data_IF_999057516126
#
_entry.id   IF_999057516126
#
_cell.length_a   1.000
_cell.length_b   1.000
_cell.length_c   1.000
_cell.angle_alpha   90.00
_cell.angle_beta   90.00
_cell.angle_gamma   90.00
#
_symmetry.space_group_name_H-M   'P 1'
#
loop_
_entity.id
_entity.type
_entity.pdbx_description
1 polymer ?
#
# COMPACT_ATOMS: atom_id res chain seq x y z
N UNK A 1 -31.65 -51.72 -47.16
CA UNK A 1 -31.37 -50.26 -47.78
C UNK A 1 -30.85 -49.53 -46.94
N UNK A 2 -30.84 -49.01 -45.36
CA UNK A 2 -30.40 -48.48 -44.59
C UNK A 2 -29.23 -48.61 -43.70
N UNK A 3 -28.34 -49.50 -43.43
CA UNK A 3 -27.65 -49.72 -43.21
C UNK A 3 -25.86 -49.04 -43.48
N UNK A 4 -26.02 -48.74 -45.14
CA UNK A 4 -25.06 -47.99 -45.44
C UNK A 4 -25.43 -46.93 -45.73
N UNK A 5 -26.29 -45.96 -45.51
CA UNK A 5 -26.97 -44.74 -45.93
C UNK A 5 -26.50 -44.23 -44.20
N UNK A 6 -26.58 -44.76 -43.20
CA UNK A 6 -26.28 -44.50 -41.77
C UNK A 6 -24.78 -44.74 -41.22
N UNK A 7 -23.69 -45.66 -42.32
CA UNK A 7 -22.66 -45.50 -42.02
C UNK A 7 -22.05 -44.78 -42.76
N UNK A 8 -22.79 -43.80 -44.05
CA UNK A 8 -22.30 -42.71 -44.66
C UNK A 8 -22.40 -41.90 -44.14
N UNK A 9 -23.89 -41.20 -43.21
CA UNK A 9 -23.73 -40.36 -42.21
C UNK A 9 -22.74 -39.74 -41.36
N UNK A 10 -22.75 -41.33 -40.47
CA UNK A 10 -21.54 -41.35 -39.17
C UNK A 10 -20.76 -40.86 -39.79
N UNK A 11 -20.15 -41.19 -40.84
CA UNK A 11 -18.32 -40.87 -42.04
C UNK A 11 -18.27 -39.66 -41.76
N UNK A 12 -19.41 -38.61 -42.11
CA UNK A 12 -19.83 -37.59 -42.89
C UNK A 12 -19.90 -36.77 -41.32
N UNK A 13 -20.14 -37.08 -40.24
CA UNK A 13 -20.36 -36.40 -39.04
C UNK A 13 -19.09 -36.50 -38.42
N UNK A 14 -17.92 -37.45 -38.57
CA UNK A 14 -16.54 -37.66 -38.16
C UNK A 14 -15.47 -36.83 -38.69
N UNK A 15 -15.91 -36.70 -40.06
CA UNK A 15 -14.94 -35.95 -40.86
C UNK A 15 -15.38 -34.20 -40.41
N UNK A 16 -16.58 -33.84 -40.42
CA UNK A 16 -17.17 -32.30 -39.91
C UNK A 16 -16.16 -32.45 -38.59
N UNK A 17 -16.45 -33.38 -37.53
CA UNK A 17 -15.70 -33.04 -36.44
C UNK A 17 -14.14 -33.00 -36.74
N UNK A 18 -13.85 -33.46 -37.36
CA UNK A 18 -12.06 -33.28 -37.30
C UNK A 18 -11.86 -32.42 -37.94
N UNK A 19 -12.49 -31.63 -39.15
CA UNK A 19 -12.11 -30.50 -39.74
C UNK A 19 -12.75 -29.09 -38.86
N UNK A 20 -13.84 -29.10 -37.85
CA UNK A 20 -13.71 -27.97 -37.18
C UNK A 20 -13.10 -28.13 -35.84
N UNK A 21 -12.56 -29.17 -35.10
CA UNK A 21 -11.46 -29.38 -34.18
C UNK A 21 -9.86 -28.66 -34.79
N UNK A 22 -9.83 -29.44 -36.27
CA UNK A 22 -8.73 -28.29 -37.11
C UNK A 22 -9.33 -27.01 -37.22
N UNK A 23 -10.02 -26.48 -37.77
CA UNK A 23 -10.22 -25.25 -37.69
C UNK A 23 -10.59 -24.13 -36.50
N UNK A 24 -10.82 -25.01 -35.50
CA UNK A 24 -10.76 -24.55 -34.65
C UNK A 24 -9.47 -24.00 -33.42
N UNK A 25 -8.64 -25.16 -33.79
CA UNK A 25 -7.22 -24.96 -33.51
C UNK A 25 -6.40 -23.80 -33.84
N UNK A 26 -6.91 -23.97 -35.46
CA UNK A 26 -6.00 -22.65 -36.13
C UNK A 26 -6.57 -21.42 -35.72
N UNK A 27 -7.61 -21.24 -35.41
CA UNK A 27 -8.30 -19.92 -34.95
C UNK A 27 -7.69 -19.51 -33.94
N UNK A 28 -7.54 -20.31 -32.83
CA UNK A 28 -7.05 -20.40 -31.28
C UNK A 28 -6.09 -20.20 -31.69
N UNK A 29 -4.77 -20.46 -32.62
CA UNK A 29 -3.45 -20.14 -32.91
C UNK A 29 -3.64 -19.02 -32.78
N UNK A 30 -3.88 -18.16 -34.12
CA UNK A 30 -4.09 -16.88 -34.77
C UNK A 30 -4.44 -16.11 -33.71
N UNK A 31 -5.50 -16.36 -32.71
CA UNK A 31 -5.99 -15.36 -31.58
C UNK A 31 -4.77 -15.26 -30.42
N UNK A 32 -4.37 -16.70 -29.85
CA UNK A 32 -2.65 -16.51 -29.13
C UNK A 32 -1.59 -15.53 -29.59
N UNK A 33 -1.62 -15.89 -31.13
CA UNK A 33 -0.33 -14.83 -31.55
C UNK A 33 -0.92 -13.62 -31.41
N UNK A 34 -2.05 -13.22 -32.17
CA UNK A 34 -2.37 -11.45 -31.82
C UNK A 34 -2.56 -11.01 -30.68
N UNK A 35 -2.75 -12.39 -29.29
CA UNK A 35 -2.74 -11.77 -27.83
C UNK A 35 -1.15 -11.54 -27.30
N UNK A 36 -0.32 -12.55 -27.91
CA UNK A 36 1.32 -12.67 -27.93
C UNK A 36 2.21 -10.94 -28.06
N UNK A 37 1.27 -10.93 -29.68
CA UNK A 37 1.74 -9.59 -30.35
C UNK A 37 1.16 -8.66 -29.46
N UNK A 38 0.31 -8.62 -29.02
CA UNK A 38 -0.24 -7.20 -28.03
C UNK A 38 0.23 -7.18 -27.16
N UNK A 39 0.78 -8.34 -25.87
CA UNK A 39 1.83 -7.82 -25.05
C UNK A 39 3.16 -7.51 -25.25
N UNK A 40 3.85 -7.62 -26.47
CA UNK A 40 5.05 -6.91 -26.84
C UNK A 40 4.51 -5.77 -27.32
N UNK A 41 3.42 -5.50 -28.07
CA UNK A 41 3.35 -3.65 -28.41
C UNK A 41 3.02 -2.72 -27.20
N UNK A 42 2.36 -3.46 -25.77
CA UNK A 42 2.39 -3.04 -24.69
C UNK A 42 3.75 -2.79 -24.09
N UNK A 43 4.69 -3.58 -23.73
CA UNK A 43 6.03 -3.28 -23.71
C UNK A 43 6.89 -2.51 -24.32
N UNK A 44 6.47 -2.32 -25.27
CA UNK A 44 6.68 -0.76 -26.19
C UNK A 44 6.57 0.43 -26.36
N UNK A 45 5.21 0.47 -24.82
CA UNK A 45 4.26 1.38 -24.74
C UNK A 45 3.46 1.89 -26.30
N UNK A 46 3.30 0.60 -26.67
CA UNK A 46 2.35 1.19 -28.15
C UNK A 46 0.93 1.10 -28.00
N UNK A 47 -0.04 1.55 -27.11
CA UNK A 47 -0.86 1.11 -26.45
C UNK A 47 -2.58 1.11 -27.19
N UNK A 48 -2.14 2.20 -28.41
CA UNK A 48 -3.17 1.83 -29.08
C UNK A 48 -3.61 0.83 -30.16
N UNK A 49 -2.12 0.25 -30.89
CA UNK A 49 -1.58 -0.99 -31.58
C UNK A 49 -1.72 -2.36 -30.40
N UNK A 50 -1.30 -1.82 -29.19
CA UNK A 50 -1.75 -2.99 -27.87
C UNK A 50 -3.50 -3.57 -28.03
N UNK A 51 -3.73 -2.43 -27.39
CA UNK A 51 -5.59 -2.53 -27.64
C UNK A 51 -5.88 -3.10 -28.38
N UNK A 52 -5.79 -3.21 -29.56
CA UNK A 52 -6.41 -3.14 -31.11
C UNK A 52 -6.07 -5.12 -31.36
N UNK A 53 -4.83 -5.10 -30.91
CA UNK A 53 -4.54 -6.50 -30.91
C UNK A 53 -5.04 -7.30 -30.12
N UNK A 54 -4.86 -6.64 -28.36
CA UNK A 54 -6.15 -7.65 -27.44
C UNK A 54 -7.86 -8.08 -28.20
N UNK A 55 -8.24 -6.62 -28.54
CA UNK A 55 -9.70 -6.79 -28.72
C UNK A 55 -10.01 -7.45 -30.23
N UNK A 56 -8.99 -7.58 -31.27
CA UNK A 56 -9.51 -8.64 -32.47
C UNK A 56 -8.99 -9.84 -31.84
N UNK A 57 -8.05 -10.21 -30.95
CA UNK A 57 -7.99 -11.62 -31.10
C UNK A 57 -8.82 -11.71 -29.51
N UNK A 58 -9.47 -10.98 -29.20
CA UNK A 58 -10.84 -11.04 -27.94
C UNK A 58 -12.08 -11.73 -29.09
N UNK A 59 -12.13 -11.13 -30.10
CA UNK A 59 -13.66 -11.06 -30.70
C UNK A 59 -13.51 -12.57 -31.75
N UNK A 60 -12.05 -12.94 -32.28
CA UNK A 60 -11.83 -13.93 -33.25
C UNK A 60 -12.67 -15.16 -32.12
N UNK A 61 -12.28 -15.07 -31.18
CA UNK A 61 -11.95 -16.24 -29.80
C UNK A 61 -14.08 -16.74 -29.29
N UNK A 62 -14.44 -14.93 -28.97
CA UNK A 62 -15.89 -14.94 -28.78
C UNK A 62 -16.64 -15.21 -30.11
N UNK A 63 -16.35 -15.18 -31.18
CA UNK A 63 -17.04 -15.55 -32.68
C UNK A 63 -17.42 -16.36 -32.89
N UNK A 64 -15.73 -17.49 -32.59
CA UNK A 64 -15.81 -18.62 -33.37
C UNK A 64 -15.24 -20.01 -32.48
N UNK A 65 -15.41 -19.94 -31.34
CA UNK A 65 -15.20 -20.93 -30.43
C UNK A 65 -15.69 -21.23 -29.19
N UNK A 66 -16.56 -19.70 -28.51
CA UNK A 66 -18.02 -20.08 -27.41
C UNK A 66 -16.99 -19.87 -26.09
N UNK A 67 -15.64 -20.08 -26.14
CA UNK A 67 -14.45 -20.10 -25.29
C UNK A 67 -14.24 -18.96 -24.72
N UNK A 68 -14.46 -18.74 -23.24
CA UNK A 68 -14.44 -17.04 -22.76
C UNK A 68 -12.39 -18.04 -22.58
N UNK A 69 -11.89 -16.90 -23.11
CA UNK A 69 -10.41 -16.99 -22.90
C UNK A 69 -9.90 -16.30 -21.32
N UNK A 70 -9.87 -16.54 -20.01
CA UNK A 70 -9.46 -15.90 -19.26
C UNK A 70 -8.22 -15.43 -19.46
N UNK A 71 -7.30 -15.91 -20.09
CA UNK A 71 -6.20 -15.13 -19.84
C UNK A 71 -6.15 -13.69 -21.12
N UNK A 72 -7.18 -13.54 -21.93
CA UNK A 72 -6.99 -12.46 -22.66
C UNK A 72 -7.76 -11.63 -21.83
N UNK A 73 -8.48 -12.09 -21.73
CA UNK A 73 -9.34 -10.86 -20.19
C UNK A 73 -8.84 -10.35 -19.15
N UNK A 74 -7.76 -11.03 -18.83
CA UNK A 74 -6.71 -11.01 -17.42
C UNK A 74 -5.96 -9.86 -18.18
N UNK A 75 -5.12 -9.59 -19.32
CA UNK A 75 -4.66 -8.99 -20.27
C UNK A 75 -4.80 -7.78 -20.57
N UNK A 76 -6.44 -7.52 -20.92
CA UNK A 76 -7.09 -6.67 -21.32
C UNK A 76 -7.29 -5.68 -19.86
N UNK A 77 -7.76 -6.70 -18.42
CA UNK A 77 -7.95 -6.07 -17.59
C UNK A 77 -6.97 -4.86 -16.71
N UNK A 78 -5.53 -5.86 -16.77
CA UNK A 78 -4.12 -5.41 -16.74
C UNK A 78 -3.92 -3.75 -17.54
N UNK A 79 -3.96 -4.02 -18.39
CA UNK A 79 -3.77 -2.84 -20.07
C UNK A 79 -4.91 -1.83 -19.29
N UNK A 80 -5.54 -1.78 -18.81
CA UNK A 80 -6.97 -0.86 -18.08
C UNK A 80 -6.47 -0.18 -16.87
N UNK A 81 -5.66 -1.22 -16.15
CA UNK A 81 -5.38 -0.64 -14.64
C UNK A 81 -4.10 -0.33 -15.21
N UNK A 82 -3.19 -0.15 -15.75
CA UNK A 82 -1.66 0.11 -16.15
C UNK A 82 -2.33 1.57 -16.51
N UNK A 83 -3.42 2.11 -17.49
CA UNK A 83 -3.54 3.36 -18.12
C UNK A 83 -4.38 3.95 -16.98
N UNK A 84 -4.59 3.75 -15.83
CA UNK A 84 -5.52 3.80 -14.36
C UNK A 84 -6.90 4.24 -14.66
N UNK A 85 -7.42 3.68 -15.75
CA UNK A 85 -8.87 3.37 -16.39
C UNK A 85 -9.87 2.11 -15.55
N UNK A 86 -9.66 2.78 -13.97
CA UNK A 86 -9.70 1.39 -12.71
C UNK A 86 -11.90 0.84 -13.36
N UNK A 87 -12.36 1.43 -13.70
CA UNK A 87 -13.42 1.45 -13.83
C UNK A 87 -13.74 -0.18 -14.72
N UNK A 88 -12.80 0.27 -16.27
CA UNK A 88 -12.83 -0.73 -17.47
C UNK A 88 -12.07 -2.48 -16.78
N UNK A 89 -11.00 -1.56 -16.30
CA UNK A 89 -10.21 -2.83 -15.73
C UNK A 89 -11.09 -3.74 -14.75
N UNK A 90 -12.07 -2.92 -13.92
CA UNK A 90 -12.72 -4.00 -12.60
C UNK A 90 -14.12 -4.52 -13.44
N UNK A 91 -14.25 -4.08 -14.48
CA UNK A 91 -15.42 -5.13 -15.59
C UNK A 91 -14.39 -6.45 -16.42
N UNK A 92 -13.24 -5.84 -16.92
CA UNK A 92 -12.69 -7.07 -17.19
C UNK A 92 -12.23 -8.31 -16.06
N UNK A 93 -12.19 -8.04 -15.34
CA UNK A 93 -11.60 -8.74 -14.36
C UNK A 93 -12.81 -9.57 -13.65
N UNK A 94 -13.97 -8.97 -13.67
CA UNK A 94 -15.69 -9.13 -13.28
C UNK A 94 -15.81 -10.55 -13.91
N UNK A 95 -15.49 -10.24 -15.45
CA UNK A 95 -16.02 -11.21 -16.88
C UNK A 95 -15.28 -12.35 -15.81
N UNK A 96 -13.67 -12.15 -15.54
CA UNK A 96 -12.63 -13.72 -15.66
C UNK A 96 -13.63 -13.99 -14.24
N UNK A 97 -13.85 -13.43 -13.01
CA UNK A 97 -14.27 -14.04 -11.94
C UNK A 97 -15.66 -14.89 -11.65
N UNK A 98 -16.26 -14.53 -12.96
CA UNK A 98 -17.41 -14.96 -13.29
C UNK A 98 -17.57 -16.12 -13.98
N UNK A 99 -16.58 -16.22 -14.52
CA UNK A 99 -16.29 -17.88 -15.02
C UNK A 99 -16.60 -18.61 -14.27
N UNK A 100 -17.90 -19.77 -14.45
CA UNK A 100 -17.56 -20.64 -13.22
C UNK A 100 -16.35 -21.80 -13.61
N UNK A 101 -15.47 -21.71 -12.34
CA UNK A 101 -14.33 -22.32 -12.46
C UNK A 101 -15.09 -24.16 -11.82
N UNK A 102 -14.96 -25.37 -13.13
CA UNK A 102 -15.55 -25.93 -12.95
C UNK A 102 -14.81 -26.79 -12.25
N UNK A 103 -15.24 -27.40 -11.02
CA UNK A 103 -14.79 -27.76 -9.60
C UNK A 103 -14.84 -29.34 -9.61
N UNK A 104 -14.06 -30.50 -9.65
CA UNK A 104 -14.58 -31.47 -9.40
C UNK A 104 -14.34 -31.53 -7.93
N UNK A 105 -15.58 -32.09 -7.58
CA UNK A 105 -15.17 -32.79 -5.64
C UNK A 105 -14.97 -33.83 -5.19
N UNK A 106 -14.95 -34.62 -6.47
CA UNK A 106 -13.61 -36.21 -6.26
C UNK A 106 -12.38 -36.20 -6.37
N UNK A 107 -11.96 -35.00 -7.02
CA UNK A 107 -10.33 -34.46 -7.28
C UNK A 107 -9.78 -33.91 -6.44
N UNK A 108 -10.65 -32.76 -6.02
CA UNK A 108 -9.75 -31.30 -5.85
C UNK A 108 -8.65 -31.00 -6.50
N UNK A 109 -9.30 -31.19 -7.92
CA UNK A 109 -8.44 -30.18 -8.85
C UNK A 109 -9.29 -30.18 -9.81
N UNK A 110 -8.96 -28.50 -10.18
CA UNK A 110 -9.37 -27.83 -10.88
C UNK A 110 -9.40 -28.35 -12.48
N UNK A 111 -11.13 -28.74 -12.88
CA UNK A 111 -11.08 -29.57 -14.24
C UNK A 111 -11.47 -28.42 -15.34
N UNK A 112 -10.71 -27.71 -15.93
CA UNK A 112 -10.78 -27.25 -17.05
C UNK A 112 -10.55 -28.08 -18.51
N UNK A 113 -11.42 -28.23 -18.61
CA UNK A 113 -11.84 -28.83 -19.90
C UNK A 113 -10.91 -28.58 -21.17
N UNK A 114 -10.06 -29.43 -21.95
CA UNK A 114 -8.89 -29.50 -22.94
C UNK A 114 -8.73 -28.29 -23.37
N UNK A 115 -7.82 -27.14 -22.51
CA UNK A 115 -6.51 -26.72 -23.59
C UNK A 115 -5.68 -25.92 -22.57
N UNK A 116 -4.59 -26.38 -22.15
CA UNK A 116 -3.67 -25.06 -21.09
C UNK A 116 -3.89 -25.25 -19.87
N UNK A 117 -3.92 -26.55 -19.42
CA UNK A 117 -3.77 -26.78 -18.18
C UNK A 117 -2.70 -25.39 -17.33
N UNK A 118 -2.76 -25.08 -16.42
CA UNK A 118 -1.87 -24.74 -15.35
C UNK A 118 -2.46 -22.58 -15.67
N UNK A 119 -2.29 -22.21 -16.32
CA UNK A 119 -2.38 -20.59 -16.65
C UNK A 119 -3.66 -20.29 -16.30
N UNK A 120 -4.51 -21.22 -16.14
CA UNK A 120 -6.23 -20.47 -16.11
C UNK A 120 -6.67 -20.10 -14.43
N UNK A 121 -6.24 -21.26 -13.88
CA UNK A 121 -6.15 -20.92 -12.46
C UNK A 121 -5.01 -19.80 -11.81
N UNK A 122 -4.33 -19.71 -11.73
CA UNK A 122 -3.16 -18.80 -11.31
C UNK A 122 -4.31 -17.52 -12.10
N UNK A 123 -4.76 -17.22 -13.54
CA UNK A 123 -5.34 -16.34 -14.07
C UNK A 123 -6.48 -16.03 -13.34
N UNK A 124 -6.99 -16.84 -12.80
CA UNK A 124 -8.44 -16.50 -11.63
C UNK A 124 -8.28 -16.24 -10.28
N UNK A 125 -7.16 -16.49 -9.59
CA UNK A 125 -6.63 -16.24 -8.30
C UNK A 125 -6.60 -15.04 -8.80
N UNK A 126 -5.48 -14.63 -9.69
CA UNK A 126 -4.74 -12.96 -9.94
C UNK A 126 -6.15 -12.10 -10.56
N UNK A 127 -7.43 -12.65 -11.32
CA UNK A 127 -8.30 -11.81 -11.35
C UNK A 127 -9.14 -11.32 -9.94
N UNK A 128 -9.06 -12.66 -8.94
CA UNK A 128 -9.71 -11.92 -7.66
C UNK A 128 -9.05 -10.96 -6.81
N UNK A 129 -7.45 -11.06 -6.77
CA UNK A 129 -6.52 -10.32 -6.78
C UNK A 129 -6.34 -8.99 -6.45
N UNK A 130 -6.56 -8.96 -8.50
CA UNK A 130 -6.02 -7.27 -8.84
C UNK A 130 -7.96 -6.39 -8.46
N UNK A 131 -8.93 -7.67 -8.58
CA UNK A 131 -10.32 -7.08 -8.85
C UNK A 131 -10.70 -6.39 -6.94
N UNK A 132 -10.28 -7.19 -6.13
CA UNK A 132 -9.85 -6.80 -5.04
C UNK A 132 -8.94 -5.51 -4.31
N UNK A 133 -7.78 -5.40 -4.72
CA UNK A 133 -7.31 -4.41 -4.92
C UNK A 133 -7.94 -2.79 -5.80
N UNK A 134 -8.22 -3.03 -6.71
CA UNK A 134 -9.10 -1.62 -7.61
C UNK A 134 -10.17 -1.68 -7.19
N UNK A 135 -10.83 -2.33 -6.21
CA UNK A 135 -12.28 -2.36 -5.87
C UNK A 135 -12.19 -1.04 -3.92
N UNK A 136 -10.97 -1.66 -3.59
CA UNK A 136 -10.32 -1.50 -2.36
C UNK A 136 -9.74 0.55 -2.94
N UNK A 137 -8.81 0.53 -3.94
CA UNK A 137 -8.50 1.73 -4.02
C UNK A 137 -9.72 2.37 -4.98
N UNK A 138 -10.98 1.90 -5.27
CA UNK A 138 -11.96 3.23 -5.44
C UNK A 138 -13.43 3.24 -4.38
N UNK A 139 -12.82 3.29 -3.08
CA UNK A 139 -13.53 3.40 -2.01
C UNK A 139 -14.83 2.24 -1.85
N UNK A 140 -14.26 1.02 -2.74
CA UNK A 140 -15.62 0.10 -2.21
C UNK A 140 -14.83 -0.83 -1.55
N UNK A 141 -14.59 -1.17 -0.10
CA UNK A 141 -13.63 -2.00 0.67
C UNK A 141 -14.53 -3.48 0.84
N UNK A 142 -16.12 -2.67 1.21
CA UNK A 142 -16.85 -4.08 1.62
C UNK A 142 -17.41 -4.84 -0.32
N UNK A 143 -17.18 -4.06 -1.04
CA UNK A 143 -17.37 -5.30 -2.22
C UNK A 143 -16.25 -6.26 -2.50
N UNK A 144 -15.14 -5.62 -1.86
CA UNK A 144 -13.74 -6.55 -2.08
C UNK A 144 -13.89 -7.13 -1.68
N UNK A 145 -14.47 -7.51 -0.38
CA UNK A 145 -13.72 -8.59 0.55
C UNK A 145 -14.28 -10.19 -0.11
N UNK A 146 -15.50 -10.24 -0.24
CA UNK A 146 -15.51 -11.73 -0.85
C UNK A 146 -14.84 -11.96 -2.40
N UNK A 147 -14.11 -11.31 -2.98
CA UNK A 147 -12.91 -11.49 -4.13
C UNK A 147 -11.85 -11.68 -3.26
N UNK A 148 -11.39 -11.10 -2.19
CA UNK A 148 -10.40 -11.26 -1.63
C UNK A 148 -9.75 -12.61 -0.76
N UNK A 149 -11.10 -12.56 -0.09
CA UNK A 149 -11.44 -13.83 0.86
C UNK A 149 -11.39 -15.21 -0.12
N UNK A 150 -12.05 -14.81 -1.47
CA UNK A 150 -11.95 -16.28 -2.20
C UNK A 150 -10.46 -16.58 -2.86
N UNK A 151 -9.31 -15.02 -3.27
CA UNK A 151 -8.19 -15.55 -3.70
C UNK A 151 -7.35 -16.12 -2.71
N UNK A 152 -7.61 -15.89 -1.31
CA UNK A 152 -6.83 -16.55 -0.23
C UNK A 152 -7.21 -17.96 -0.06
N UNK A 153 -8.31 -18.47 -0.36
CA UNK A 153 -8.54 -19.75 -0.15
C UNK A 153 -8.38 -20.45 -1.12
N UNK A 154 -8.32 -19.77 -2.68
CA UNK A 154 -7.78 -20.53 -3.99
C UNK A 154 -6.48 -21.04 -3.32
N UNK A 155 -5.67 -19.69 -3.23
CA UNK A 155 -3.97 -19.79 -3.32
C UNK A 155 -3.92 -18.86 -1.57
N UNK A 156 -3.71 -19.99 -0.34
CA UNK A 156 -3.47 -19.47 0.59
C UNK A 156 -1.49 -19.00 0.36
N UNK A 157 -0.94 -19.34 -0.21
CA UNK A 157 0.67 -19.02 -0.19
C UNK A 157 0.51 -18.15 -1.09
N UNK A 158 -0.34 -17.20 -1.71
CA UNK A 158 -0.18 -16.18 -2.37
C UNK A 158 0.13 -15.17 -1.77
N UNK A 159 1.68 -14.32 -1.73
CA UNK A 159 1.86 -13.08 -0.80
C UNK A 159 0.87 -11.97 -1.10
N UNK A 160 0.32 -11.69 -2.45
CA UNK A 160 0.14 -10.65 -3.10
C UNK A 160 -1.68 -10.36 -2.57
N UNK A 161 -2.24 -11.75 -2.36
CA UNK A 161 -3.84 -12.21 -2.21
C UNK A 161 -3.50 -11.94 -0.65
N UNK A 162 -2.37 -12.60 0.10
CA UNK A 162 -2.35 -11.81 2.05
C UNK A 162 -2.22 -10.67 2.17
N UNK A 163 -1.25 -10.15 1.60
CA UNK A 163 -0.99 -8.34 1.93
C UNK A 163 -2.28 -7.87 1.17
N UNK A 164 -2.88 -7.96 0.12
CA UNK A 164 -4.50 -7.07 0.06
C UNK A 164 -4.95 -7.57 0.87
N UNK A 165 -5.71 -8.54 1.16
CA UNK A 165 -6.41 -8.88 2.62
C UNK A 165 -6.43 -8.28 4.05
N UNK A 166 -4.87 -8.19 4.49
CA UNK A 166 -4.68 -7.58 5.61
C UNK A 166 -4.85 -6.00 5.39
N UNK A 167 -4.21 -5.78 4.33
CA UNK A 167 -4.71 -3.86 3.49
C UNK A 167 -6.39 -3.35 3.78
N UNK A 168 -7.05 -4.40 3.20
CA UNK A 168 -8.49 -4.33 3.04
C UNK A 168 -9.30 -4.77 4.38
N UNK A 169 -9.06 -5.07 5.52
CA UNK A 169 -9.31 -5.28 6.65
C UNK A 169 -8.74 -3.92 7.23
N UNK A 170 -7.72 -3.72 7.14
CA UNK A 170 -7.79 -1.85 7.71
C UNK A 170 -9.03 -1.06 7.39
N UNK A 171 -9.09 -1.58 5.75
CA UNK A 171 -9.65 -0.32 5.18
C UNK A 171 -11.24 -0.65 5.51
N UNK A 172 -12.06 -1.81 6.00
CA UNK A 172 -12.69 -2.06 7.27
C UNK A 172 -13.17 -2.00 8.12
N UNK A 173 -12.02 -0.94 8.55
CA UNK A 173 -11.52 -0.86 10.35
C UNK A 173 -11.59 -2.10 11.57
N UNK A 174 -10.99 -3.31 10.74
CA UNK A 174 -11.00 -4.54 11.28
C UNK A 174 -9.89 -5.01 11.52
N UNK A 175 -9.28 -3.39 12.15
CA UNK A 175 -7.70 -3.93 12.54
C UNK A 175 -7.07 -4.58 13.43
N UNK A 176 -7.70 -5.36 14.30
CA UNK A 176 -7.44 -6.43 15.28
C UNK A 176 -6.89 -7.84 14.09
N UNK A 177 -8.15 -7.61 13.44
CA UNK A 177 -8.20 -9.60 12.09
C UNK A 177 -6.60 -8.87 11.70
N UNK A 178 -6.33 -7.83 10.87
CA UNK A 178 -5.45 -7.62 9.63
C UNK A 178 -4.41 -7.53 10.54
N UNK A 179 -4.23 -7.47 12.17
CA UNK A 179 -2.60 -7.67 12.61
C UNK A 179 -2.94 -9.02 12.88
N UNK A 180 -3.33 -9.62 13.37
CA UNK A 180 -3.93 -11.31 13.67
C UNK A 180 -3.52 -12.12 12.73
N UNK A 181 -3.98 -11.27 11.08
CA UNK A 181 -3.72 -12.39 10.38
C UNK A 181 -2.24 -11.93 9.59
N UNK A 182 -1.95 -11.24 9.58
CA UNK A 182 -0.27 -10.58 9.53
C UNK A 182 0.57 -11.16 10.06
N UNK A 183 0.11 -11.52 11.44
CA UNK A 183 1.24 -12.13 12.39
C UNK A 183 1.44 -13.89 11.73
N UNK A 184 0.23 -14.01 11.61
CA UNK A 184 0.30 -15.54 11.03
C UNK A 184 0.76 -15.68 10.01
N UNK A 185 1.15 -14.76 8.79
CA UNK A 185 1.75 -15.14 7.50
C UNK A 185 2.77 -15.15 7.90
N UNK A 186 3.71 -14.35 8.88
CA UNK A 186 4.66 -14.09 9.30
C UNK A 186 5.56 -15.18 9.55
N UNK A 187 4.57 -15.30 10.80
CA UNK A 187 5.55 -16.72 11.83
C UNK A 187 5.79 -17.94 10.88
N UNK A 188 4.47 -18.46 9.90
CA UNK A 188 4.39 -19.32 9.28
C UNK A 188 5.63 -19.73 8.58
N UNK A 189 6.15 -18.56 7.79
CA UNK A 189 7.06 -18.95 6.96
C UNK A 189 9.09 -17.89 7.34
N UNK A 190 9.05 -17.96 8.94
CA UNK A 190 9.60 -17.62 9.25
C UNK A 190 10.58 -18.63 10.27
N UNK A 191 12.00 -18.45 10.77
CA UNK A 191 12.75 -19.77 11.08
C UNK A 191 11.69 -20.33 12.71
N UNK A 192 12.48 -21.42 12.48
CA UNK A 192 11.78 -22.66 13.50
C UNK A 192 11.77 -21.91 14.42
N UNK A 193 10.67 -21.46 15.65
CA UNK A 193 11.15 -21.12 16.79
C UNK A 193 10.90 -19.47 16.72
N UNK A 194 10.53 -18.53 15.52
CA UNK A 194 10.20 -17.18 15.91
C UNK A 194 9.06 -17.20 15.84
N UNK A 195 8.51 -16.41 17.13
CA UNK A 195 7.29 -15.89 17.68
C UNK A 195 6.73 -14.39 17.14
N UNK A 196 5.57 -14.18 17.38
CA UNK A 196 5.32 -12.32 17.55
C UNK A 196 5.79 -11.98 18.66
N UNK A 197 6.11 -10.68 19.07
CA UNK A 197 7.14 -10.15 19.75
C UNK A 197 5.47 -9.61 20.88
N UNK A 198 5.92 -9.40 21.87
CA UNK A 198 5.17 -9.13 23.05
C UNK A 198 4.92 -7.70 22.46
N UNK A 199 3.89 -6.89 22.58
CA UNK A 199 3.38 -5.62 22.22
C UNK A 199 4.21 -4.74 23.26
N UNK A 200 4.52 -3.48 22.66
CA UNK A 200 5.03 -2.46 24.01
C UNK A 200 3.64 -1.96 24.03
N UNK A 201 2.61 -1.87 24.98
CA UNK A 201 1.63 -1.52 26.08
C UNK A 201 2.20 0.11 26.65
N UNK A 202 1.74 1.28 25.69
CA UNK A 202 2.13 2.64 25.85
C UNK A 202 1.90 3.17 27.62
N UNK A 203 1.03 2.52 28.02
CA UNK A 203 -0.03 2.67 29.10
C UNK A 203 1.13 1.81 30.35
N UNK A 204 1.41 1.14 30.36
CA UNK A 204 2.36 0.63 31.02
C UNK A 204 4.04 1.24 31.39
N UNK A 205 4.31 1.92 30.49
CA UNK A 205 5.28 2.77 30.48
C UNK A 205 6.08 3.74 30.97
N UNK A 206 6.76 3.84 32.64
CA UNK A 206 7.36 5.45 32.61
C UNK A 206 7.43 6.62 31.83
N UNK A 207 6.23 7.14 32.44
CA UNK A 207 7.07 8.27 31.86
C UNK A 207 8.04 8.99 32.55
N UNK A 208 8.81 9.42 31.82
CA UNK A 208 10.44 10.07 32.18
C UNK A 208 9.94 11.89 32.00
N UNK A 209 10.48 12.76 32.97
CA UNK A 209 10.15 13.96 33.03
C UNK A 209 11.57 14.46 32.34
N UNK A 210 11.30 15.03 30.88
CA UNK A 210 12.27 15.78 30.51
C UNK A 210 11.88 17.22 29.28
N UNK A 211 12.46 18.20 29.58
CA UNK A 211 12.04 19.38 29.05
C UNK A 211 12.45 19.48 27.97
N UNK A 212 14.05 19.01 27.77
CA UNK A 212 14.47 19.48 26.10
C UNK A 212 13.98 18.07 25.32
N UNK A 213 13.49 18.66 23.96
CA UNK A 213 12.86 17.82 22.92
C UNK A 213 14.11 18.12 21.85
N UNK A 214 14.01 16.47 21.14
CA UNK A 214 14.50 16.77 20.00
C UNK A 214 13.52 16.74 18.94
N UNK A 215 13.47 17.60 18.26
CA UNK A 215 12.96 17.40 17.11
C UNK A 215 13.60 17.22 15.80
N UNK A 216 13.38 16.19 15.16
CA UNK A 216 13.64 15.33 14.25
C UNK A 216 13.02 15.14 12.90
N UNK A 217 13.82 15.41 11.98
CA UNK A 217 13.09 15.42 10.47
C UNK A 217 13.74 14.29 9.40
N UNK A 218 13.38 13.68 8.10
CA UNK A 218 14.31 13.11 7.88
C UNK A 218 14.26 13.61 6.14
N UNK A 219 15.58 13.49 5.75
CA UNK A 219 15.86 14.13 4.17
C UNK A 219 16.47 12.75 3.02
N UNK A 220 15.83 12.16 2.48
CA UNK A 220 16.24 11.51 1.81
C UNK A 220 16.22 11.57 -0.07
N UNK A 221 17.59 11.48 -0.72
CA UNK A 221 17.92 11.38 -1.96
C UNK A 221 17.10 12.91 -2.47
N UNK A 222 16.19 13.22 -3.25
CA UNK A 222 15.88 14.21 -4.21
C UNK A 222 14.82 14.88 -4.45
N UNK A 223 13.80 13.83 -3.41
CA UNK A 223 12.18 14.11 -3.21
C UNK A 223 12.08 15.62 -2.40
N UNK A 224 12.24 16.08 -1.18
CA UNK A 224 12.47 17.23 -0.79
C UNK A 224 13.80 17.89 -0.39
N UNK A 225 14.15 18.89 -0.83
CA UNK A 225 15.21 19.87 -1.00
C UNK A 225 15.95 20.40 0.38
N UNK A 226 16.52 21.13 0.17
CA UNK A 226 17.22 21.29 1.61
C UNK A 226 16.53 22.31 2.04
N UNK A 227 15.54 23.19 0.95
CA UNK A 227 14.88 24.30 1.76
C UNK A 227 13.45 23.82 2.65
N UNK A 228 12.75 22.73 2.10
CA UNK A 228 12.12 21.67 3.04
C UNK A 228 12.20 21.79 4.52
N UNK A 229 13.66 21.64 4.92
CA UNK A 229 14.34 21.30 6.32
C UNK A 229 14.26 22.83 7.12
N UNK A 230 14.79 23.43 6.16
CA UNK A 230 15.18 24.84 6.49
C UNK A 230 13.56 25.70 7.13
N UNK A 231 12.99 26.10 5.74
CA UNK A 231 11.52 26.17 6.50
C UNK A 231 10.77 25.50 7.57
N UNK A 232 11.08 24.05 7.57
CA UNK A 232 10.35 23.36 8.77
C UNK A 232 11.28 23.73 10.08
N UNK A 233 12.19 23.87 9.93
CA UNK A 233 13.15 24.57 11.45
C UNK A 233 13.00 25.72 11.97
N UNK A 234 12.51 26.89 10.61
CA UNK A 234 12.31 28.20 10.81
C UNK A 234 11.03 28.17 11.04
N UNK A 235 10.38 27.53 11.27
CA UNK A 235 8.49 27.10 11.61
C UNK A 235 8.93 27.01 12.79
N UNK A 236 9.47 26.39 13.34
CA UNK A 236 9.44 25.99 14.89
C UNK A 236 10.21 27.18 15.52
N UNK A 237 11.65 27.62 14.88
CA UNK A 237 12.05 28.74 15.34
C UNK A 237 10.98 29.63 16.02
N UNK A 238 10.28 30.20 14.88
CA UNK A 238 9.59 31.04 15.03
C UNK A 238 8.11 30.96 15.81
N UNK A 239 7.81 29.92 16.28
CA UNK A 239 6.22 29.43 17.02
C UNK A 239 7.12 28.37 18.29
N UNK A 240 8.09 27.95 18.50
CA UNK A 240 8.30 27.53 19.79
C UNK A 240 9.45 28.17 20.75
N UNK A 241 8.72 28.75 22.17
CA UNK A 241 9.72 29.51 22.95
C UNK A 241 10.50 28.71 23.54
N UNK A 242 10.21 27.18 23.71
CA UNK A 242 10.57 26.38 24.08
C UNK A 242 12.66 25.90 23.72
N UNK A 243 13.18 25.35 24.57
CA UNK A 243 14.45 25.04 24.28
C UNK A 243 14.30 23.77 23.41
N UNK A 244 15.31 23.55 22.13
CA UNK A 244 14.70 22.72 21.41
C UNK A 244 16.19 22.21 20.70
N UNK A 245 16.18 20.93 20.13
CA UNK A 245 17.42 20.75 19.18
C UNK A 245 16.53 20.27 17.68
N UNK A 246 17.13 20.73 17.08
CA UNK A 246 16.64 20.29 15.84
C UNK A 246 17.50 19.28 15.03
N UNK A 247 17.37 18.18 14.35
CA UNK A 247 18.08 16.95 13.97
C UNK A 247 17.36 16.48 12.13
N UNK A 248 18.39 16.90 11.54
CA UNK A 248 18.30 16.26 10.31
C UNK A 248 18.73 14.94 10.37
N UNK A 249 18.33 13.98 10.24
CA UNK A 249 18.70 12.91 9.33
C UNK A 249 18.82 12.73 7.99
N UNK A 250 19.88 12.25 7.41
CA UNK A 250 20.06 13.14 5.57
C UNK A 250 21.19 12.16 4.84
N UNK A 251 21.31 11.73 4.11
CA UNK A 251 22.30 11.45 3.54
C UNK A 251 23.20 13.12 2.54
N UNK A 252 22.39 13.89 1.98
CA UNK A 252 22.90 14.81 1.78
C UNK A 252 22.84 16.42 2.39
N UNK A 253 23.48 16.72 3.63
CA UNK A 253 23.45 17.67 4.22
C UNK A 253 23.86 19.41 3.93
N UNK A 254 23.69 19.26 2.25
CA UNK A 254 24.45 20.31 1.85
C UNK A 254 23.30 21.17 1.87
N UNK A 255 23.47 22.32 2.56
CA UNK A 255 22.14 23.90 1.95
C UNK A 255 21.54 24.05 2.94
N UNK A 256 22.06 22.69 4.28
CA UNK A 256 21.21 23.43 5.80
C UNK A 256 21.53 24.16 6.35
N UNK A 257 20.65 25.25 6.77
CA UNK A 257 20.89 26.40 7.71
C UNK A 257 21.76 25.94 8.97
N UNK A 258 22.64 26.99 9.33
CA UNK A 258 23.25 26.84 11.17
C UNK A 258 22.64 26.55 11.71
N UNK A 259 22.46 25.80 12.57
CA UNK A 259 21.98 25.15 14.12
C UNK A 259 20.51 23.97 14.20
N UNK A 260 21.16 23.27 12.36
CA UNK A 260 20.33 22.47 12.48
C UNK A 260 21.72 21.07 13.00
N UNK A 261 21.35 20.08 13.36
CA UNK A 261 22.37 18.94 13.80
C UNK A 261 22.11 18.22 12.78
N UNK A 262 22.97 17.73 12.03
CA UNK A 262 23.07 16.45 10.92
C UNK A 262 23.25 15.13 11.29
N UNK A 263 22.52 13.87 11.13
CA UNK A 263 23.01 12.62 11.33
C UNK A 263 22.89 12.01 10.04
N UNK A 264 23.99 11.18 9.44
CA UNK A 264 24.31 10.54 8.23
C UNK A 264 22.99 9.34 8.35
N UNK A 265 22.21 8.96 6.86
CA UNK A 265 21.27 8.24 7.08
C UNK A 265 21.79 6.66 7.42
N UNK A 266 21.08 5.55 7.90
CA UNK A 266 21.22 4.70 7.82
C UNK A 266 21.09 3.80 6.52
N UNK A 267 22.27 3.12 5.93
CA UNK A 267 22.54 2.74 4.66
C UNK A 267 21.73 1.45 4.68
N UNK A 268 21.03 0.57 3.91
CA UNK A 268 19.94 -0.45 3.36
C UNK A 268 18.39 -0.06 3.59
N UNK A 269 18.22 0.75 4.32
CA UNK A 269 16.78 1.73 4.69
C UNK A 269 16.56 2.67 3.65
N UNK A 270 15.19 2.33 3.13
CA UNK A 270 15.03 3.41 1.95
C UNK A 270 13.51 3.56 2.10
N UNK A 271 12.96 4.91 1.50
CA UNK A 271 11.34 4.93 1.64
C UNK A 271 10.94 5.16 3.25
N UNK A 272 9.33 4.91 3.24
CA UNK A 272 8.90 5.30 4.41
C UNK A 272 9.92 3.81 5.90
N UNK A 273 10.49 2.91 5.46
CA UNK A 273 10.92 1.94 6.47
C UNK A 273 12.46 2.95 7.17
N UNK A 274 12.48 4.21 6.52
CA UNK A 274 13.45 4.94 7.27
C UNK A 274 13.67 5.54 7.89
N UNK A 275 12.32 5.47 8.69
CA UNK A 275 11.62 5.82 9.80
C UNK A 275 11.45 5.19 11.06
N UNK A 276 11.76 3.91 10.43
CA UNK A 276 11.99 2.79 11.37
C UNK A 276 13.48 2.76 12.18
N UNK A 277 14.45 3.28 11.29
CA UNK A 277 15.39 3.75 12.11
C UNK A 277 15.68 4.71 12.86
N UNK A 278 14.48 5.42 13.06
CA UNK A 278 14.69 6.42 14.27
C UNK A 278 14.50 6.38 15.33
N UNK A 279 14.40 4.79 15.66
CA UNK A 279 14.22 3.92 16.91
C UNK A 279 15.90 3.71 17.72
N UNK A 280 16.62 3.63 16.72
CA UNK A 280 17.73 2.75 17.00
C UNK A 280 18.25 4.09 17.88
N UNK A 281 19.56 3.31 18.34
CA UNK A 281 21.07 3.91 19.39
C UNK A 281 21.47 4.61 18.42
N UNK A 282 22.01 4.14 17.28
CA UNK A 282 22.85 4.33 16.00
C UNK A 282 22.95 6.25 16.16
N UNK A 283 22.15 6.51 16.33
CA UNK A 283 21.45 8.02 15.86
C UNK A 283 22.47 8.83 16.76
N UNK A 284 22.40 8.28 18.37
CA UNK A 284 23.17 9.35 19.25
C UNK A 284 22.49 10.78 19.72
N UNK A 285 21.19 10.41 19.74
CA UNK A 285 21.08 11.44 19.71
C UNK A 285 20.82 12.46 21.30
N UNK A 286 20.66 13.72 21.49
CA UNK A 286 20.86 14.39 23.06
C UNK A 286 19.88 14.02 23.87
N UNK A 287 20.35 13.85 24.83
CA UNK A 287 19.08 13.32 25.96
C UNK A 287 17.94 14.09 25.81
N UNK A 288 17.00 13.93 25.84
CA UNK A 288 15.71 14.40 25.17
C UNK A 288 14.71 13.41 24.71
N UNK A 289 13.33 13.99 25.39
CA UNK A 289 11.95 13.42 23.79
C UNK A 289 12.01 13.40 22.78
N UNK A 290 11.91 12.55 22.01
CA UNK A 290 12.23 12.52 20.92
C UNK A 290 10.52 13.00 19.94
N UNK A 291 10.90 14.02 19.45
CA UNK A 291 9.68 14.30 18.92
C UNK A 291 10.15 14.03 16.63
N UNK A 292 9.51 13.31 16.45
CA UNK A 292 9.67 13.30 14.80
C UNK A 292 8.69 13.87 14.03
N UNK A 293 8.89 14.39 12.98
CA UNK A 293 8.14 15.72 12.05
C UNK A 293 8.50 15.11 10.18
N UNK A 294 7.79 14.90 9.76
CA UNK A 294 7.70 15.05 8.20
C UNK A 294 8.11 16.69 7.68
N UNK A 295 8.63 16.42 6.34
CA UNK A 295 8.85 17.68 5.87
C UNK A 295 7.90 18.06 4.90
N UNK A 296 6.82 17.87 4.89
CA UNK A 296 5.76 18.19 4.40
C UNK A 296 4.68 19.16 5.25
N UNK A 297 5.26 19.63 6.54
CA UNK A 297 4.57 20.09 7.31
C UNK A 297 4.47 21.62 7.42
N UNK A 298 3.87 22.45 8.06
CA UNK A 298 4.03 23.95 7.92
C UNK A 298 3.63 24.33 9.86
N UNK A 299 4.17 24.63 9.97
CA UNK A 299 4.37 25.38 11.33
C UNK A 299 3.09 26.67 11.53
N UNK A 300 2.33 26.82 11.73
CA UNK A 300 1.52 27.79 11.51
C UNK A 300 1.24 29.11 12.75
N UNK A 301 1.47 28.44 14.21
CA UNK A 301 1.28 29.10 15.61
C UNK A 301 1.82 28.28 16.74
N UNK A 302 1.61 28.64 18.27
CA UNK A 302 2.36 28.30 18.89
C UNK A 302 2.70 27.00 18.98
N UNK A 303 3.91 25.75 19.49
CA UNK A 303 3.65 24.39 19.56
C UNK A 303 3.58 24.11 20.84
N UNK A 304 4.10 25.07 21.69
CA UNK A 304 4.60 24.91 22.71
C UNK A 304 3.51 23.33 23.37
N UNK A 305 2.58 23.82 23.83
CA UNK A 305 1.98 22.85 24.20
C UNK A 305 2.02 21.39 23.73
N UNK A 306 2.24 20.68 22.50
CA UNK A 306 2.53 19.90 21.31
C UNK A 306 3.90 18.99 21.95
N UNK A 307 4.80 20.07 21.91
CA UNK A 307 6.12 20.20 22.53
C UNK A 307 6.40 19.70 24.13
N UNK A 308 5.46 19.89 24.72
CA UNK A 308 4.98 19.32 26.35
C UNK A 308 4.39 18.23 26.74
N UNK A 309 4.15 17.15 25.36
CA UNK A 309 3.09 16.64 25.67
C UNK A 309 4.00 15.52 26.93
N UNK A 310 3.48 14.80 27.87
CA UNK A 310 3.77 14.03 28.78
C UNK A 310 3.14 12.91 28.96
N UNK A 311 2.54 12.02 27.68
CA UNK A 311 2.82 10.56 27.69
C UNK A 311 4.14 9.77 26.84
N UNK A 312 4.00 8.53 26.87
CA UNK A 312 5.48 8.00 26.50
C UNK A 312 5.42 7.84 24.99
N UNK A 313 4.07 7.66 24.54
CA UNK A 313 4.24 7.44 22.74
C UNK A 313 2.99 8.43 22.17
N UNK A 314 2.95 9.04 21.20
CA UNK A 314 2.05 9.82 20.53
C UNK A 314 2.23 9.76 19.52
N UNK A 315 1.12 10.03 18.46
CA UNK A 315 1.23 9.40 17.26
C UNK A 315 0.19 10.18 16.50
N UNK A 316 -0.23 9.99 15.05
CA UNK A 316 -1.34 10.62 14.21
C UNK A 316 -2.47 9.25 14.35
N UNK A 317 -3.45 9.82 14.62
CA UNK A 317 -4.41 8.62 14.01
C UNK A 317 -4.92 9.46 12.46
N UNK A 318 -5.31 8.18 11.59
CA UNK A 318 -5.60 7.82 10.61
C UNK A 318 -6.82 8.66 10.14
N UNK A 319 -8.01 8.46 10.76
CA UNK A 319 -9.70 9.41 11.16
C UNK A 319 -9.51 10.73 10.66
N UNK A 320 -8.54 11.42 10.71
CA UNK A 320 -8.23 12.74 10.91
C UNK A 320 -7.58 13.15 9.41
N UNK A 321 -6.70 12.41 8.74
CA UNK A 321 -5.91 12.15 7.83
C UNK A 321 -7.00 12.31 6.16
N UNK A 322 -6.62 12.97 5.02
CA UNK A 322 -7.60 12.84 4.31
C UNK A 322 -7.35 11.54 3.46
N UNK A 323 -5.87 11.36 3.08
CA UNK A 323 -6.24 10.14 2.19
C UNK A 323 -6.13 8.98 2.99
N UNK A 324 -6.18 8.64 4.22
CA UNK A 324 -6.35 7.69 5.19
C UNK A 324 -7.22 7.64 5.82
N UNK A 325 -8.51 8.70 6.08
CA UNK A 325 -10.11 8.51 6.58
C UNK A 325 -10.65 6.52 6.58
N UNK A 326 -10.44 6.12 5.52
CA UNK A 326 -10.61 4.59 5.75
C UNK A 326 -10.16 3.74 6.64
N UNK A 327 -8.87 4.09 6.95
CA UNK A 327 -8.26 2.98 7.37
C UNK A 327 -8.40 3.20 9.09
N UNK A 328 -9.58 3.47 9.84
CA UNK A 328 -9.79 3.82 11.34
C UNK A 328 -9.77 3.28 12.34
N UNK A 329 -8.91 4.49 12.83
CA UNK A 329 -8.03 3.96 14.23
C UNK A 329 -6.67 3.30 13.85
N UNK A 330 -6.43 3.75 12.87
CA UNK A 330 -4.75 3.56 12.45
C UNK A 330 -3.63 4.38 12.82
N UNK A 331 -2.51 4.16 12.72
CA UNK A 331 -1.28 5.22 13.05
C UNK A 331 -0.81 6.02 11.77
N UNK A 332 -0.73 7.12 11.98
CA UNK A 332 0.17 7.53 11.06
C UNK A 332 1.28 8.41 11.75
N UNK A 333 2.35 8.11 11.00
CA UNK A 333 3.93 8.39 11.35
C UNK A 333 4.32 9.86 10.98
N UNK A 334 3.20 10.37 10.19
CA UNK A 334 3.90 12.00 10.21
C UNK A 334 4.15 12.89 11.22
N UNK A 335 4.10 12.33 12.05
CA UNK A 335 4.26 12.72 13.44
C UNK A 335 4.20 11.95 14.70
N UNK A 336 5.28 11.90 15.47
CA UNK A 336 5.65 10.48 16.09
C UNK A 336 6.60 11.09 17.35
N UNK A 337 6.39 11.51 18.45
CA UNK A 337 6.44 11.31 19.98
C UNK A 337 6.97 10.81 20.59
N UNK A 338 7.66 10.40 21.17
CA UNK A 338 8.03 9.38 22.47
C UNK A 338 9.23 9.62 23.38
N UNK A 339 8.99 9.19 24.18
CA UNK A 339 10.57 8.97 25.61
C UNK A 339 10.86 7.27 25.83
N UNK A 340 11.05 7.48 26.78
CA UNK A 340 12.01 6.28 27.34
C UNK A 340 12.65 5.22 26.13
N UNK A 341 13.75 5.93 25.50
CA UNK A 341 13.88 5.12 24.62
C UNK A 341 14.62 3.64 24.34
N UNK A 342 15.13 3.04 25.42
CA UNK A 342 15.17 1.78 25.74
C UNK A 342 14.37 1.09 25.43
N UNK A 343 12.91 1.32 25.38
CA UNK A 343 11.44 0.66 25.52
C UNK A 343 11.13 0.59 23.88
N UNK A 344 11.49 1.54 23.42
CA UNK A 344 10.85 1.87 21.95
C UNK A 344 12.21 1.76 21.04
N UNK A 345 13.37 1.10 21.45
CA UNK A 345 14.21 0.76 20.13
C UNK A 345 14.00 -0.70 19.60
N UNK A 346 13.14 -1.51 20.42
CA UNK A 346 11.99 -2.72 20.23
C UNK A 346 11.15 -2.73 18.63
N UNK A 347 10.75 -1.34 18.38
CA UNK A 347 10.27 -1.11 17.11
C UNK A 347 11.67 -1.70 16.02
N UNK A 348 12.66 -1.12 16.19
CA UNK A 348 13.32 -1.13 15.54
C UNK A 348 14.05 -2.92 15.42
N UNK A 349 14.19 -3.04 16.51
CA UNK A 349 15.17 -4.16 16.65
C UNK A 349 14.51 -5.63 16.63
N UNK A 350 12.77 -5.58 16.73
CA UNK A 350 12.20 -6.52 16.18
C UNK A 350 12.32 -6.38 15.13
N UNK A 351 12.00 -5.29 14.11
CA UNK A 351 11.76 -5.34 12.94
C UNK A 351 13.20 -5.67 12.26
N UNK A 352 14.54 -5.74 12.64
CA UNK A 352 15.92 -5.73 11.60
C UNK A 352 15.82 -7.17 11.70
N UNK A 353 15.58 -7.97 13.17
CA UNK A 353 15.78 -9.59 13.36
C UNK A 353 14.58 -10.38 12.61
N UNK A 354 13.64 -10.28 11.98
CA UNK A 354 13.16 -10.98 10.96
C UNK A 354 12.85 -10.07 9.42
N UNK A 355 13.75 -9.02 9.13
CA UNK A 355 13.26 -7.85 8.04
C UNK A 355 13.01 -9.00 7.00
N UNK A 356 13.64 -9.69 6.53
CA UNK A 356 13.06 -10.58 5.58
C UNK A 356 12.06 -11.01 5.32
N UNK A 357 11.21 -11.75 6.00
CA UNK A 357 10.14 -12.12 6.17
C UNK A 357 8.75 -11.18 6.61
N UNK A 358 9.45 -10.42 7.42
CA UNK A 358 8.07 -9.00 7.88
C UNK A 358 7.47 -8.13 6.85
N UNK A 359 8.93 -8.09 5.76
CA UNK A 359 8.91 -6.81 4.53
C UNK A 359 8.09 -7.82 3.56
N UNK A 360 7.92 -8.93 3.15
CA UNK A 360 6.70 -9.52 2.44
C UNK A 360 5.58 -9.36 2.63
N UNK A 361 4.87 -8.74 4.09
CA UNK A 361 3.75 -9.10 4.35
C UNK A 361 2.95 -7.34 4.51
N UNK A 362 4.15 -6.73 5.21
CA UNK A 362 3.57 -5.28 5.50
C UNK A 362 4.85 -4.58 4.41
N UNK A 363 4.01 -3.45 4.11
CA UNK A 363 4.30 -2.39 2.83
C UNK A 363 4.22 -0.71 3.21
N UNK A 364 3.72 -0.72 4.42
CA UNK A 364 3.77 0.67 5.69
C UNK A 364 4.38 -0.05 6.49
N UNK A 365 4.93 1.20 7.13
CA UNK A 365 5.40 1.13 8.29
C UNK A 365 5.18 1.67 9.67
N UNK A 366 3.70 2.53 9.18
CA UNK A 366 2.26 2.89 10.29
C UNK A 366 2.07 1.75 10.23
N UNK A 367 1.64 0.40 9.68
CA UNK A 367 0.95 -0.53 10.15
C UNK A 367 1.83 -1.49 11.20
N UNK A 368 3.42 -1.73 10.70
CA UNK A 368 4.59 -2.02 11.68
C UNK A 368 4.18 -1.76 13.44
N UNK A 369 3.77 -0.14 12.93
CA UNK A 369 3.64 0.67 14.59
C UNK A 369 2.58 -0.16 15.08
N UNK A 370 1.30 -0.32 14.35
CA UNK A 370 0.11 -0.97 14.50
C UNK A 370 0.40 -1.98 15.49
N UNK A 371 1.38 -2.99 14.87
CA UNK A 371 1.45 -4.42 15.17
C UNK A 371 2.56 -4.14 16.54
N UNK A 372 3.06 -3.57 16.91
CA UNK A 372 4.66 -3.50 17.58
C UNK A 372 4.10 -2.51 19.24
N UNK A 373 2.49 -1.61 18.42
CA UNK A 373 3.19 -0.89 19.94
C UNK A 373 1.38 -0.39 20.20
N UNK A 374 0.71 -0.95 21.22
CA UNK A 374 -0.61 -0.58 21.74
C UNK A 374 -1.01 0.54 22.51
N UNK A 375 -2.14 1.06 22.53
CA UNK A 375 -2.42 2.01 23.25
C UNK A 375 -1.85 3.35 23.11
N UNK A 376 -1.54 3.27 22.04
CA UNK A 376 -0.72 5.08 21.64
C UNK A 376 -1.42 6.00 22.08
N UNK A 377 -1.01 7.41 22.57
CA UNK A 377 -1.74 8.74 22.36
C UNK A 377 -2.28 8.76 20.77
N UNK A 378 -3.42 9.17 20.74
CA UNK A 378 -3.55 9.78 19.46
C UNK A 378 -3.51 11.71 19.81
N UNK A 379 -2.32 12.23 19.38
CA UNK A 379 -2.27 13.63 19.32
C UNK A 379 -3.44 14.63 19.11
N UNK A 380 -3.90 14.27 18.31
CA UNK A 380 -4.98 15.07 17.74
C UNK A 380 -6.52 14.66 19.12
N UNK A 381 -6.30 13.53 19.83
CA UNK A 381 -7.12 14.03 20.94
C UNK A 381 -6.69 14.30 21.95
N UNK A 382 -5.05 14.59 22.49
CA UNK A 382 -4.89 15.46 23.33
C UNK A 382 -4.58 17.13 23.03
N UNK A 383 -4.57 17.14 22.08
CA UNK A 383 -4.61 18.80 20.81
C UNK A 383 -5.25 18.98 20.44
N UNK A 384 -6.92 19.07 20.50
CA UNK A 384 -7.90 18.85 20.06
C UNK A 384 -7.96 20.12 18.59
N UNK A 385 -7.99 20.23 17.31
CA UNK A 385 -7.66 21.46 16.08
C UNK A 385 -6.21 21.47 16.43
N UNK A 386 -5.33 21.04 17.20
CA UNK A 386 -4.00 22.03 16.80
C UNK A 386 -3.30 21.45 15.30
N UNK A 387 -3.64 20.22 15.09
CA UNK A 387 -3.01 19.38 14.04
C UNK A 387 -4.65 19.24 13.08
N UNK A 388 -4.09 19.75 12.01
CA UNK A 388 -4.88 19.84 10.73
C UNK A 388 -4.55 19.23 9.61
N UNK A 389 -5.65 18.46 9.04
CA UNK A 389 -4.88 17.63 7.24
C UNK A 389 -5.31 18.95 6.54
N UNK A 390 -4.83 19.31 5.21
CA UNK A 390 -4.84 20.06 4.40
C UNK A 390 -5.97 20.33 4.07
N UNK A 391 -5.97 19.33 3.52
CA UNK A 391 -7.18 18.92 2.12
C UNK A 391 -8.69 19.09 2.45
N UNK A 392 -8.66 18.53 4.20
CA UNK A 392 -9.97 18.78 4.68
C UNK A 392 -10.09 19.88 5.56
N UNK A 393 -9.35 21.32 6.04
CA UNK A 393 -9.79 21.76 6.89
C UNK A 393 -9.17 22.97 6.44
N UNK A 394 -7.85 23.11 5.43
CA UNK A 394 -7.01 24.36 5.13
C UNK A 394 -6.69 24.90 3.90
N UNK A 395 -7.52 24.26 2.82
CA UNK A 395 -7.73 24.82 1.29
C UNK A 395 -7.58 25.84 1.23
N UNK A 396 -8.57 26.78 2.33
CA UNK A 396 -8.71 28.18 1.42
C UNK A 396 -7.70 29.26 2.98
N UNK A 397 -7.95 28.96 3.85
CA UNK A 397 -7.32 29.38 5.40
C UNK A 397 -7.05 28.65 5.88
N UNK A 398 -5.86 29.08 7.43
CA UNK A 398 -5.67 27.91 8.10
C UNK A 398 -6.52 28.33 9.13
N UNK A 399 -7.36 27.66 10.08
CA UNK A 399 -8.35 27.68 11.42
C UNK A 399 -7.04 28.57 12.14
N UNK A 400 -7.70 29.41 13.21
CA UNK A 400 -7.19 30.00 14.18
C UNK A 400 -6.41 28.90 15.19
N UNK A 401 -7.08 27.73 15.79
CA UNK A 401 -6.36 27.03 16.86
C UNK A 401 -5.44 25.90 16.19
N UNK A 402 -5.24 26.04 14.68
CA UNK A 402 -4.26 25.14 14.23
C UNK A 402 -2.71 25.64 14.28
N UNK A 403 -1.38 25.03 14.76
CA UNK A 403 -0.54 25.22 15.26
C UNK A 403 0.55 24.39 13.84
N UNK A 404 0.23 23.46 13.06
CA UNK A 404 1.19 22.42 12.36
C UNK A 404 -0.41 21.60 11.49
N UNK A 405 0.08 22.16 10.35
CA UNK A 405 -0.80 21.75 8.51
C UNK A 405 0.33 20.99 8.52
N UNK A 406 -0.61 19.16 7.93
CA UNK A 406 -0.31 18.55 7.71
C UNK A 406 -0.81 18.42 5.87
N UNK A 407 0.46 18.00 5.32
CA UNK A 407 0.03 17.67 3.75
C UNK A 407 0.91 16.11 3.80
N UNK A 408 0.04 14.73 3.87
CA UNK A 408 0.79 14.06 3.82
C UNK A 408 0.51 12.95 2.33
N UNK A 409 -0.62 13.76 1.24
CA UNK A 409 -0.08 13.24 -0.20
C UNK A 409 -0.22 15.05 -1.22
N UNK A 410 -0.37 14.50 -2.10
CA UNK A 410 -0.86 15.61 -3.13
C UNK A 410 -1.95 16.60 -2.81
N UNK A 411 -2.34 18.17 -2.72
CA UNK A 411 -0.40 18.79 -3.03
C UNK A 411 0.63 19.35 -2.07
N UNK A 412 1.53 19.13 -2.35
CA UNK A 412 2.75 19.70 -1.72
C UNK A 412 3.13 21.03 -1.10
N UNK A 413 3.60 21.56 0.28
CA UNK A 413 3.23 22.78 -0.15
C UNK A 413 3.69 23.99 -1.04
N UNK A 414 4.49 23.17 -1.54
CA UNK A 414 5.28 23.78 -2.51
C UNK A 414 4.72 24.38 -4.05
N UNK A 415 3.85 23.30 -4.15
CA UNK A 415 2.87 23.15 -5.28
C UNK A 415 1.69 23.64 -5.22
N UNK A 416 1.10 24.07 -4.20
CA UNK A 416 -0.41 24.82 -4.17
C UNK A 416 -0.13 26.12 -3.93
N UNK A 417 -0.40 26.96 -5.04
CA UNK A 417 -0.57 28.49 -4.45
C UNK A 417 -1.40 28.93 -4.07
N UNK A 418 -1.56 28.83 -2.46
CA UNK A 418 -2.81 29.43 -1.61
C UNK A 418 -1.90 30.54 -0.63
N UNK A 419 -1.95 31.91 -0.62
CA UNK A 419 -1.18 33.24 -0.20
C UNK A 419 -1.12 32.74 1.09
N UNK A 420 -1.61 31.78 2.29
CA UNK A 420 -1.50 31.59 3.96
C UNK A 420 -0.27 31.23 3.41
N UNK A 421 -0.40 29.95 2.37
CA UNK A 421 1.08 29.20 2.33
C UNK A 421 2.46 30.03 2.18
N UNK A 422 2.34 30.79 1.18
CA UNK A 422 3.24 31.40 1.07
C UNK A 422 3.73 32.54 2.43
N UNK A 423 3.00 32.69 2.85
CA UNK A 423 3.17 33.84 4.10
C UNK A 423 3.20 33.06 5.37
N UNK A 424 3.50 31.36 5.47
CA UNK A 424 3.63 31.16 7.16
C UNK A 424 4.83 29.59 6.55
N UNK A 425 5.22 29.90 5.03
CA UNK A 425 5.33 28.65 4.98
C UNK A 425 7.60 28.87 4.65
N UNK A 426 8.20 30.00 5.17
CA UNK A 426 9.14 30.83 5.34
C UNK A 426 10.61 29.85 5.96
#
# INVERSE_FOLDING_TARGET
MNFYSELKHNMRLAKADQEYKKRSNETLTKALEENKFACVCLKAEKFELALKHFETSFQTIQEQLEIQSTNILMNIGNFYAQQKQHQKAVEYYKRVVNQSPYFDESQKIPIIHFCSKINSFEAFVDAHTNLACLLTNLDKPEEAYEYCLKAIQLQPNNYEAQINFGDLLRQLGRQKEAIDHTWKQIVQISDQGYQEPKKIDVKSIPIEQNDLVNVICMKWGTKYGPDYVNKLYNGFKRHCTRQFNFICVTDDPKDLQNGIITKELKKGWTGWWGKATLFMDYYEYPPGKLFFIDLDMIITGNVDEIMDYKGAFGILKTDEIACEKQNKNGYNSSIVIWNNREVFKRIFTELDSNWKNIQKFIVRFDFWLEMIVENADFLQDIYPTQISDFVFECKEQVPQNTRIVTFPRMPKPDSYPAEWIKEKWI
#
